data_IF_275488193577
#
_entry.id   IF_275488193577
#
_cell.length_a   1.000
_cell.length_b   1.000
_cell.length_c   1.000
_cell.angle_alpha   90.00
_cell.angle_beta   90.00
_cell.angle_gamma   90.00
#
_symmetry.space_group_name_H-M   'P 1'
#
loop_
_entity.id
_entity.type
_entity.pdbx_description
1 polymer ?
#
# COMPACT_ATOMS: atom_id res chain seq x y z
N UNK A 1 0.53 -72.30 -86.87
CA UNK A 1 0.26 -71.37 -86.02
C UNK A 1 0.45 -70.93 -84.76
N UNK A 2 1.19 -71.95 -84.35
CA UNK A 2 2.03 -71.82 -83.08
C UNK A 2 2.81 -70.99 -82.66
N UNK A 3 3.89 -71.25 -83.31
CA UNK A 3 4.97 -69.54 -83.36
C UNK A 3 4.69 -68.34 -83.90
N UNK A 4 3.44 -67.76 -84.27
CA UNK A 4 2.98 -66.81 -84.64
C UNK A 4 2.25 -65.59 -82.89
N UNK A 5 1.85 -67.04 -82.23
CA UNK A 5 1.29 -66.59 -80.79
C UNK A 5 2.62 -66.24 -80.03
N UNK A 6 3.65 -67.20 -80.03
CA UNK A 6 4.97 -66.93 -79.30
C UNK A 6 5.60 -65.90 -79.43
N UNK A 7 5.70 -65.35 -80.91
CA UNK A 7 6.11 -64.05 -80.73
C UNK A 7 5.37 -62.84 -80.88
N UNK A 8 4.18 -63.00 -80.39
CA UNK A 8 2.97 -61.63 -80.11
C UNK A 8 3.50 -61.46 -78.89
N UNK A 9 3.05 -62.76 -77.57
CA UNK A 9 3.70 -63.12 -76.38
C UNK A 9 4.40 -62.09 -76.45
N UNK A 10 5.78 -62.84 -76.69
CA UNK A 10 7.06 -61.89 -76.72
C UNK A 10 7.29 -60.57 -76.84
N UNK A 11 6.85 -60.33 -77.84
CA UNK A 11 7.04 -58.62 -77.85
C UNK A 11 5.83 -57.77 -77.15
N UNK A 12 4.80 -58.12 -76.48
CA UNK A 12 3.82 -57.47 -75.79
C UNK A 12 5.10 -57.76 -74.05
N UNK A 13 5.54 -58.98 -73.70
CA UNK A 13 6.51 -58.50 -72.82
C UNK A 13 7.58 -57.68 -72.79
N UNK A 14 8.35 -57.42 -74.11
CA UNK A 14 9.15 -56.63 -74.49
C UNK A 14 8.83 -55.45 -74.22
N UNK A 15 7.68 -54.66 -74.71
CA UNK A 15 6.95 -53.57 -74.73
C UNK A 15 6.61 -53.32 -73.61
N UNK A 16 5.91 -53.99 -72.66
CA UNK A 16 5.80 -54.21 -70.85
C UNK A 16 7.10 -54.00 -70.65
N UNK A 17 8.14 -54.59 -70.69
CA UNK A 17 9.80 -54.11 -70.07
C UNK A 17 10.47 -53.09 -70.33
N UNK A 18 9.92 -53.11 -71.33
CA UNK A 18 10.66 -50.99 -72.09
C UNK A 18 9.50 -50.27 -71.68
N UNK A 19 8.16 -50.33 -71.31
CA UNK A 19 6.96 -49.50 -70.61
C UNK A 19 7.39 -49.77 -69.63
N UNK A 20 8.23 -50.76 -68.54
CA UNK A 20 8.29 -50.60 -67.16
C UNK A 20 9.49 -49.76 -67.10
N UNK A 21 10.44 -49.84 -68.16
CA UNK A 21 11.13 -49.56 -67.96
C UNK A 21 11.64 -47.97 -68.32
N UNK A 22 11.02 -47.56 -69.30
CA UNK A 22 10.81 -46.09 -69.46
C UNK A 22 9.93 -45.53 -68.06
N UNK A 23 9.14 -45.85 -67.99
CA UNK A 23 7.85 -45.26 -66.18
C UNK A 23 9.28 -45.62 -65.07
N UNK A 24 10.15 -46.20 -64.87
CA UNK A 24 10.69 -46.86 -63.70
C UNK A 24 12.51 -46.06 -63.95
N UNK A 25 13.28 -46.31 -65.34
CA UNK A 25 14.75 -45.48 -65.33
C UNK A 25 14.26 -44.28 -65.85
N UNK A 26 13.55 -44.08 -66.78
CA UNK A 26 13.75 -42.41 -67.92
C UNK A 26 12.47 -41.77 -67.33
N UNK A 27 11.72 -42.29 -65.87
CA UNK A 27 10.69 -41.23 -64.94
C UNK A 27 10.55 -39.69 -66.00
N UNK A 28 9.20 -39.12 -66.44
CA UNK A 28 9.54 -37.91 -67.01
C UNK A 28 9.09 -36.92 -65.67
N UNK A 29 10.39 -35.94 -65.86
CA UNK A 29 10.57 -34.98 -65.01
C UNK A 29 8.86 -34.65 -64.42
N UNK A 30 8.56 -34.70 -63.35
CA UNK A 30 7.29 -33.84 -63.14
C UNK A 30 7.44 -32.51 -61.66
N UNK A 31 6.51 -31.94 -62.10
CA UNK A 31 6.92 -30.52 -61.12
C UNK A 31 5.95 -30.51 -60.30
N UNK A 32 6.03 -30.10 -59.33
CA UNK A 32 5.12 -30.03 -58.11
C UNK A 32 5.87 -28.61 -57.27
N UNK A 33 4.31 -28.13 -56.76
CA UNK A 33 4.64 -26.67 -56.18
C UNK A 33 4.38 -27.14 -54.99
N UNK A 34 4.89 -26.43 -53.98
CA UNK A 34 5.07 -26.27 -52.17
C UNK A 34 5.04 -25.15 -52.02
N UNK A 35 3.71 -24.32 -51.46
CA UNK A 35 3.44 -23.66 -51.18
C UNK A 35 3.11 -23.42 -49.21
N UNK A 36 3.45 -22.39 -48.84
CA UNK A 36 3.47 -21.96 -47.25
C UNK A 36 4.51 -22.80 -46.46
N UNK A 37 5.68 -22.94 -47.18
CA UNK A 37 6.92 -23.65 -46.56
C UNK A 37 7.30 -22.54 -45.56
N UNK A 38 7.79 -22.43 -44.12
CA UNK A 38 8.16 -21.54 -43.20
C UNK A 38 9.61 -21.19 -42.96
N UNK A 39 9.45 -19.73 -42.86
CA UNK A 39 11.66 -20.05 -43.14
C UNK A 39 11.78 -19.80 -41.17
N UNK A 40 12.72 -20.47 -40.95
CA UNK A 40 13.58 -20.56 -40.04
C UNK A 40 14.31 -19.26 -40.40
N UNK A 41 14.57 -18.67 -38.87
CA UNK A 41 15.11 -17.41 -38.88
C UNK A 41 16.66 -18.15 -38.16
N UNK A 42 17.65 -18.04 -38.98
CA UNK A 42 18.88 -18.49 -38.29
C UNK A 42 19.91 -17.34 -37.62
N UNK A 43 20.40 -17.73 -35.92
CA UNK A 43 21.59 -16.38 -35.85
C UNK A 43 20.55 -15.10 -35.45
N UNK A 44 19.05 -15.39 -34.63
CA UNK A 44 18.37 -13.76 -34.18
C UNK A 44 19.15 -13.73 -32.41
N UNK A 45 19.77 -14.91 -32.33
CA UNK A 45 20.43 -14.93 -30.72
C UNK A 45 21.80 -14.26 -31.38
N UNK A 46 22.35 -13.60 -32.36
CA UNK A 46 23.45 -13.12 -32.80
C UNK A 46 23.46 -12.06 -33.00
N UNK A 47 22.06 -11.42 -33.57
CA UNK A 47 21.57 -10.31 -33.55
C UNK A 47 21.14 -9.79 -32.67
N UNK A 48 20.65 -10.50 -31.88
CA UNK A 48 20.05 -9.54 -30.53
C UNK A 48 21.46 -9.03 -29.21
N UNK A 49 22.49 -10.21 -29.68
CA UNK A 49 23.75 -9.64 -29.19
C UNK A 49 24.13 -8.31 -29.48
N UNK A 50 24.14 -8.13 -30.84
CA UNK A 50 24.79 -7.05 -31.10
C UNK A 50 24.01 -6.08 -31.22
N UNK A 51 22.67 -6.13 -29.83
CA UNK A 51 21.87 -5.04 -29.62
C UNK A 51 21.47 -4.50 -30.98
N UNK A 52 20.84 -5.29 -31.97
CA UNK A 52 19.93 -5.32 -33.46
C UNK A 52 18.44 -6.29 -32.88
N UNK A 53 17.38 -5.99 -33.60
CA UNK A 53 16.03 -7.04 -33.92
C UNK A 53 15.05 -6.44 -35.07
N UNK A 54 14.80 -7.77 -35.11
CA UNK A 54 14.14 -7.57 -36.33
C UNK A 54 12.31 -7.04 -36.32
N UNK A 55 12.17 -5.74 -37.13
CA UNK A 55 10.79 -5.10 -36.79
C UNK A 55 9.83 -5.29 -37.86
N UNK A 56 10.43 -6.03 -38.74
CA UNK A 56 9.97 -6.30 -40.58
C UNK A 56 10.14 -7.57 -40.77
N UNK A 57 9.32 -8.69 -41.32
CA UNK A 57 9.71 -8.72 -42.58
C UNK A 57 8.51 -9.37 -43.98
N UNK A 58 9.22 -8.95 -44.90
CA UNK A 58 8.23 -8.93 -46.67
C UNK A 58 7.36 -10.36 -46.26
N UNK A 59 8.06 -11.49 -45.87
CA UNK A 59 7.05 -12.79 -45.86
C UNK A 59 7.64 -13.99 -44.55
N UNK A 60 6.81 -14.13 -44.42
CA UNK A 60 7.13 -15.87 -42.93
C UNK A 60 6.99 -16.77 -44.03
N UNK A 61 6.88 -16.82 -45.15
CA UNK A 61 6.75 -18.42 -45.62
C UNK A 61 6.98 -18.18 -47.45
N UNK A 62 7.46 -19.03 -47.95
CA UNK A 62 8.35 -19.60 -48.97
C UNK A 62 7.24 -20.60 -50.06
N UNK A 63 7.10 -19.87 -51.56
CA UNK A 63 6.60 -20.98 -52.30
C UNK A 63 7.94 -21.42 -53.03
N UNK A 64 7.85 -22.88 -53.07
CA UNK A 64 9.17 -23.43 -54.24
C UNK A 64 8.39 -24.37 -55.03
N UNK A 65 8.26 -23.79 -56.35
CA UNK A 65 8.57 -24.77 -58.00
C UNK A 65 9.86 -25.70 -57.86
N UNK A 66 9.27 -26.98 -57.89
CA UNK A 66 10.45 -28.26 -58.01
C UNK A 66 10.09 -28.49 -59.23
N UNK A 67 11.17 -29.27 -59.66
CA UNK A 67 11.20 -30.45 -60.72
C UNK A 67 12.04 -31.26 -60.88
N UNK A 68 11.90 -32.78 -60.56
CA UNK A 68 12.57 -34.11 -60.07
C UNK A 68 12.05 -35.39 -60.38
N UNK A 69 12.53 -36.26 -60.01
CA UNK A 69 11.86 -37.35 -60.36
C UNK A 69 10.89 -37.87 -59.70
N UNK A 70 9.83 -38.23 -60.00
CA UNK A 70 8.36 -38.60 -59.29
C UNK A 70 8.07 -38.99 -57.26
N UNK A 71 9.43 -40.33 -57.76
CA UNK A 71 9.90 -41.06 -56.59
C UNK A 71 10.65 -39.97 -55.45
N UNK A 72 11.07 -39.05 -56.00
CA UNK A 72 12.05 -38.18 -55.09
C UNK A 72 11.14 -37.01 -54.58
N UNK A 73 10.01 -36.54 -55.54
CA UNK A 73 9.31 -35.39 -54.95
C UNK A 73 8.26 -35.90 -54.21
N UNK A 74 7.76 -37.25 -54.39
CA UNK A 74 6.67 -38.00 -53.23
C UNK A 74 7.48 -37.65 -51.54
N UNK A 75 9.01 -38.00 -51.21
CA UNK A 75 9.26 -37.80 -50.40
C UNK A 75 9.68 -36.44 -49.51
N UNK A 76 9.32 -35.83 -50.12
CA UNK A 76 9.63 -33.91 -49.95
C UNK A 76 7.96 -33.36 -49.68
N UNK A 77 7.63 -32.68 -48.99
CA UNK A 77 6.69 -31.83 -48.63
C UNK A 77 6.86 -30.62 -47.62
N UNK A 78 5.84 -29.91 -47.21
CA UNK A 78 6.43 -27.72 -46.60
C UNK A 78 6.61 -28.68 -45.23
N UNK A 79 6.28 -29.34 -44.76
CA UNK A 79 7.23 -29.49 -43.47
C UNK A 79 8.72 -29.85 -42.81
N UNK A 80 9.26 -31.15 -44.19
CA UNK A 80 10.29 -31.53 -44.09
C UNK A 80 11.26 -30.19 -45.03
N UNK A 81 10.87 -29.31 -46.03
CA UNK A 81 11.72 -28.70 -46.44
C UNK A 81 12.07 -27.66 -45.64
N UNK A 82 13.54 -27.30 -45.32
CA UNK A 82 13.69 -25.96 -44.60
C UNK A 82 14.25 -25.21 -45.31
N UNK A 83 13.46 -23.68 -45.04
CA UNK A 83 14.34 -22.44 -45.49
C UNK A 83 14.82 -21.82 -44.76
N UNK A 84 16.17 -21.68 -44.51
CA UNK A 84 17.27 -20.80 -43.68
C UNK A 84 17.68 -19.89 -44.06
N UNK A 85 17.63 -18.42 -42.88
CA UNK A 85 17.66 -17.25 -43.47
C UNK A 85 18.84 -16.69 -42.50
N UNK A 86 19.94 -16.62 -43.03
CA UNK A 86 20.81 -16.41 -42.14
C UNK A 86 20.79 -14.76 -41.70
N UNK A 87 20.78 -14.27 -40.54
CA UNK A 87 20.91 -12.81 -39.76
C UNK A 87 22.32 -12.78 -39.15
N UNK A 88 23.05 -13.58 -38.97
CA UNK A 88 23.93 -13.30 -38.41
C UNK A 88 25.39 -12.08 -39.34
N UNK A 89 24.78 -12.25 -40.11
CA UNK A 89 25.98 -11.31 -41.20
C UNK A 89 25.37 -9.85 -41.03
N UNK A 90 24.08 -9.44 -40.29
CA UNK A 90 23.47 -7.65 -40.09
C UNK A 90 24.17 -7.35 -38.94
N UNK A 91 24.84 -6.42 -39.75
CA UNK A 91 25.64 -6.09 -38.33
C UNK A 91 24.65 -3.89 -38.12
N UNK A 92 24.25 -3.76 -38.83
CA UNK A 92 23.75 -2.48 -38.92
C UNK A 92 22.24 -2.23 -38.76
N UNK A 93 21.40 -1.22 -38.22
CA UNK A 93 19.83 -1.14 -38.48
C UNK A 93 19.82 -0.87 -39.80
N UNK A 94 18.66 -1.04 -40.90
CA UNK A 94 18.21 -0.63 -41.77
C UNK A 94 17.42 -1.90 -42.13
N UNK A 95 16.78 -1.78 -43.82
CA UNK A 95 16.34 -2.90 -44.34
C UNK A 95 17.61 -3.52 -45.34
N UNK A 96 17.34 -4.91 -45.02
CA UNK A 96 18.42 -5.98 -45.73
C UNK A 96 17.99 -6.93 -46.52
N UNK A 97 18.43 -7.06 -48.04
CA UNK A 97 17.64 -8.11 -48.56
C UNK A 97 18.54 -9.29 -48.25
N UNK A 98 18.01 -10.54 -48.01
CA UNK A 98 18.47 -11.47 -47.62
C UNK A 98 17.74 -12.64 -48.45
N UNK A 99 19.19 -13.63 -48.92
CA UNK A 99 18.80 -14.66 -49.83
C UNK A 99 18.71 -15.86 -49.31
N UNK A 100 18.33 -17.01 -49.79
CA UNK A 100 18.62 -18.50 -49.25
C UNK A 100 18.23 -19.79 -50.02
N UNK A 101 18.64 -20.47 -49.91
CA UNK A 101 18.50 -22.01 -50.18
C UNK A 101 17.92 -23.03 -49.79
N UNK A 102 17.02 -23.66 -50.10
CA UNK A 102 16.24 -24.52 -49.52
C UNK A 102 16.84 -25.86 -49.06
N UNK A 103 17.06 -26.13 -48.17
CA UNK A 103 17.39 -27.55 -47.72
C UNK A 103 16.08 -28.57 -47.72
N UNK A 104 16.59 -30.54 -48.36
CA UNK A 104 15.87 -30.79 -48.32
C UNK A 104 16.49 -31.93 -47.26
N UNK A 105 15.45 -33.20 -46.98
CA UNK A 105 15.31 -33.98 -46.14
C UNK A 105 16.93 -35.50 -46.81
N UNK A 106 17.57 -35.59 -46.02
CA UNK A 106 18.67 -36.16 -45.81
C UNK A 106 18.82 -37.29 -46.53
N UNK A 107 17.63 -38.25 -47.04
CA UNK A 107 17.20 -39.67 -47.48
C UNK A 107 17.09 -38.82 -49.11
N UNK A 108 16.78 -37.65 -49.31
CA UNK A 108 16.70 -37.23 -50.80
C UNK A 108 18.40 -36.89 -51.67
N UNK A 109 18.89 -37.29 -52.44
CA UNK A 109 19.82 -36.69 -53.26
C UNK A 109 20.14 -35.17 -53.44
N UNK A 110 21.08 -34.21 -53.15
CA UNK A 110 21.63 -32.66 -53.25
C UNK A 110 20.85 -32.32 -54.47
N UNK A 111 21.36 -33.25 -55.78
CA UNK A 111 20.56 -32.77 -56.96
C UNK A 111 19.76 -33.50 -57.37
N UNK A 112 18.49 -33.99 -56.77
CA UNK A 112 17.38 -34.73 -57.00
C UNK A 112 16.45 -33.32 -57.83
N UNK A 113 16.77 -32.23 -57.19
CA UNK A 113 15.47 -31.31 -57.77
C UNK A 113 15.99 -30.24 -58.62
N UNK A 114 16.05 -29.32 -58.89
CA UNK A 114 16.08 -28.08 -60.22
C UNK A 114 14.90 -27.42 -59.66
N UNK A 115 14.95 -26.37 -58.84
CA UNK A 115 13.78 -25.62 -58.54
C UNK A 115 14.09 -24.25 -59.55
N UNK A 116 12.77 -24.87 -60.42
CA UNK A 116 11.87 -23.92 -61.14
C UNK A 116 11.79 -22.67 -61.38
N UNK A 117 11.24 -22.25 -59.76
CA UNK A 117 10.49 -21.22 -59.18
C UNK A 117 10.72 -21.22 -57.39
N UNK A 118 11.40 -19.70 -57.06
CA UNK A 118 11.06 -19.57 -55.69
C UNK A 118 10.12 -18.09 -55.69
N UNK A 119 9.25 -18.35 -54.29
CA UNK A 119 8.27 -16.95 -54.80
C UNK A 119 8.46 -16.89 -52.69
N UNK A 120 8.63 -15.67 -52.18
CA UNK A 120 9.71 -14.53 -53.19
C UNK A 120 11.35 -14.97 -52.87
N UNK A 121 11.69 -14.56 -53.93
CA UNK A 121 13.45 -15.14 -54.63
C UNK A 121 13.73 -14.92 -53.35
N UNK A 122 13.72 -13.60 -52.39
CA UNK A 122 14.65 -13.16 -51.60
C UNK A 122 13.44 -12.45 -49.95
N UNK A 123 14.15 -12.37 -49.22
CA UNK A 123 13.47 -12.41 -48.07
C UNK A 123 13.91 -10.71 -47.43
N UNK A 124 12.91 -9.38 -47.93
CA UNK A 124 13.59 -8.12 -47.10
C UNK A 124 13.37 -8.05 -45.18
N UNK A 125 14.71 -7.88 -44.67
CA UNK A 125 13.98 -7.93 -43.26
C UNK A 125 14.63 -6.57 -42.58
N UNK A 126 13.65 -5.80 -42.17
CA UNK A 126 14.26 -4.74 -41.50
C UNK A 126 14.70 -4.69 -40.24
N UNK A 127 15.54 -3.88 -40.00
CA UNK A 127 16.16 -4.34 -38.19
C UNK A 127 16.36 -3.05 -37.73
N UNK A 128 15.96 -2.84 -36.53
CA UNK A 128 16.31 -1.77 -35.93
C UNK A 128 17.23 -1.66 -34.51
N UNK A 129 17.94 -0.64 -34.04
CA UNK A 129 18.32 -0.97 -32.58
C UNK A 129 17.18 -1.23 -31.55
N UNK A 130 17.89 -2.70 -31.29
CA UNK A 130 17.60 -2.89 -29.42
C UNK A 130 17.93 -2.18 -28.19
N UNK A 131 17.17 -1.36 -27.96
CA UNK A 131 17.06 -0.43 -26.68
C UNK A 131 16.48 -0.62 -25.48
N UNK A 132 16.75 -0.58 -24.08
CA UNK A 132 15.94 -0.90 -22.87
C UNK A 132 15.74 0.39 -22.22
N UNK A 133 14.75 1.30 -21.89
CA UNK A 133 14.60 2.46 -21.38
C UNK A 133 13.52 2.16 -20.20
N UNK A 134 13.89 2.78 -19.31
CA UNK A 134 12.97 2.96 -17.69
C UNK A 134 12.24 3.64 -17.64
N UNK A 135 10.94 3.33 -17.64
CA UNK A 135 9.73 4.75 -17.60
C UNK A 135 9.11 4.38 -16.35
N UNK A 136 8.48 5.46 -16.02
CA UNK A 136 7.62 5.78 -14.37
C UNK A 136 6.80 5.32 -14.53
N UNK A 137 6.20 4.74 -13.52
CA UNK A 137 4.82 4.67 -13.69
C UNK A 137 3.59 5.42 -12.51
N UNK A 138 2.80 5.88 -13.57
CA UNK A 138 2.05 7.30 -12.72
C UNK A 138 0.60 6.32 -13.00
N UNK A 139 -0.22 7.01 -11.92
CA UNK A 139 -1.78 6.35 -11.27
C UNK A 139 -2.46 7.60 -12.01
N UNK A 140 -3.61 7.25 -12.66
CA UNK A 140 -4.18 8.08 -13.09
C UNK A 140 -5.64 8.11 -12.40
N UNK A 141 -5.99 8.46 -11.63
CA UNK A 141 -7.02 8.43 -10.56
C UNK A 141 -8.67 9.75 -11.10
N UNK A 142 -9.48 8.59 -11.20
CA UNK A 142 -10.86 8.66 -11.20
C UNK A 142 -11.98 8.84 -10.18
N UNK A 143 -12.84 9.41 -9.85
CA UNK A 143 -14.23 9.49 -9.14
C UNK A 143 -13.13 9.70 -8.08
N UNK A 144 -13.96 9.82 -6.69
CA UNK A 144 -13.96 10.03 -5.59
C UNK A 144 -14.28 8.90 -4.47
N UNK A 145 -13.51 8.79 -3.12
CA UNK A 145 -13.61 7.80 -2.29
C UNK A 145 -14.93 8.30 -1.68
N UNK A 146 -15.85 7.07 -0.99
CA UNK A 146 -17.47 7.75 -0.77
C UNK A 146 -17.63 8.58 0.39
N UNK A 147 -18.46 9.49 0.74
CA UNK A 147 -18.41 10.28 1.70
C UNK A 147 -18.27 9.76 3.09
N UNK A 148 -17.04 10.12 3.81
CA UNK A 148 -16.88 10.07 5.60
C UNK A 148 -15.80 9.25 4.79
N UNK A 149 -15.21 8.86 4.30
CA UNK A 149 -13.74 8.45 3.56
C UNK A 149 -12.76 9.44 3.36
N UNK A 150 -11.62 8.90 3.25
CA UNK A 150 -10.21 9.76 2.54
C UNK A 150 -9.37 8.42 2.34
N UNK A 151 -8.33 8.91 1.29
CA UNK A 151 -7.13 8.06 0.62
C UNK A 151 -6.35 8.77 0.58
N UNK A 152 -4.99 8.32 0.78
CA UNK A 152 -3.76 8.80 0.81
C UNK A 152 -3.17 8.37 -0.45
N UNK A 153 -2.86 9.28 -1.23
CA UNK A 153 -3.02 9.12 -2.40
C UNK A 153 -1.14 9.08 -2.52
N UNK A 154 -0.86 9.53 -1.51
CA UNK A 154 0.67 10.31 -2.01
C UNK A 154 1.65 8.92 -1.39
N UNK A 155 1.30 8.03 -0.46
CA UNK A 155 2.09 7.14 0.34
C UNK A 155 1.48 6.00 -0.04
N UNK A 156 1.07 5.72 -1.86
CA UNK A 156 0.77 4.62 -2.74
C UNK A 156 2.11 3.66 -2.30
N UNK A 157 2.02 2.43 -2.30
CA UNK A 157 3.18 1.74 -3.06
C UNK A 157 2.77 0.49 -4.40
N UNK A 158 3.62 1.17 -5.02
CA UNK A 158 3.73 0.65 -6.05
C UNK A 158 4.79 -0.55 -5.81
N UNK A 159 4.61 -2.00 -6.66
CA UNK A 159 5.37 -3.61 -6.53
C UNK A 159 6.55 -3.12 -7.77
N UNK A 160 6.20 -2.60 -8.79
CA UNK A 160 7.12 -1.56 -10.16
C UNK A 160 6.43 -0.34 -10.07
N UNK A 161 7.18 0.79 -9.33
CA UNK A 161 7.25 2.14 -9.32
C UNK A 161 7.78 2.62 -10.57
N UNK A 162 8.38 1.69 -11.47
CA UNK A 162 9.32 1.75 -12.90
C UNK A 162 9.26 0.51 -13.92
N UNK A 163 8.50 0.58 -14.84
CA UNK A 163 8.86 -0.62 -15.87
C UNK A 163 10.04 0.05 -16.93
N UNK A 164 10.80 -1.54 -16.92
CA UNK A 164 11.48 -1.47 -18.15
C UNK A 164 11.46 -2.19 -19.69
N UNK A 165 11.73 -1.01 -20.59
CA UNK A 165 11.00 -1.48 -21.94
C UNK A 165 11.77 -1.60 -22.59
N UNK A 166 12.06 -2.81 -23.14
CA UNK A 166 12.56 -2.89 -24.43
C UNK A 166 12.09 -3.25 -25.53
N UNK A 167 13.15 -2.51 -26.88
CA UNK A 167 12.44 -3.25 -28.06
C UNK A 167 13.07 -1.79 -29.20
N UNK A 168 12.53 -1.61 -30.04
CA UNK A 168 13.22 -0.40 -31.23
C UNK A 168 13.00 0.56 -30.72
N UNK A 169 14.57 1.10 -30.74
CA UNK A 169 14.57 2.49 -30.27
C UNK A 169 13.91 3.50 -31.10
N UNK A 170 12.99 3.18 -32.33
CA UNK A 170 12.01 4.32 -32.71
C UNK A 170 11.10 4.60 -31.66
N UNK A 171 10.30 2.97 -31.36
CA UNK A 171 9.40 3.29 -30.88
C UNK A 171 9.75 3.39 -29.39
N UNK A 172 10.52 2.56 -28.59
CA UNK A 172 10.92 3.14 -26.98
C UNK A 172 11.14 4.38 -26.88
N UNK A 173 12.02 5.19 -27.77
CA UNK A 173 12.00 6.54 -27.49
C UNK A 173 10.94 7.26 -27.23
N UNK A 174 9.89 7.09 -27.67
CA UNK A 174 8.18 7.94 -27.81
C UNK A 174 7.96 7.22 -26.50
N UNK A 175 8.15 6.09 -25.78
CA UNK A 175 7.66 5.70 -24.35
C UNK A 175 7.82 6.49 -23.39
N UNK A 176 7.30 7.62 -22.46
CA UNK A 176 8.03 8.44 -21.60
C UNK A 176 7.13 7.71 -20.10
N UNK A 177 6.54 6.96 -19.85
CA UNK A 177 5.46 6.96 -18.87
C UNK A 177 4.59 5.28 -18.89
N UNK A 178 4.60 4.41 -17.90
CA UNK A 178 3.18 3.52 -18.02
C UNK A 178 2.09 4.25 -17.65
N UNK A 179 1.06 3.96 -17.67
CA UNK A 179 -0.29 4.92 -16.80
C UNK A 179 -1.32 3.84 -16.51
N UNK A 180 -1.45 3.43 -15.28
CA UNK A 180 -2.78 2.39 -14.53
C UNK A 180 -3.92 3.69 -14.25
N UNK A 181 -5.12 2.99 -14.98
CA UNK A 181 -6.17 3.70 -14.63
C UNK A 181 -7.02 3.19 -13.15
N UNK A 182 -6.89 3.69 -12.10
CA UNK A 182 -7.67 3.85 -10.73
C UNK A 182 -9.07 4.29 -10.68
N UNK A 183 -9.97 3.96 -10.64
CA UNK A 183 -11.54 3.90 -10.09
C UNK A 183 -11.47 4.18 -8.55
N UNK A 184 -11.99 5.31 -7.58
CA UNK A 184 -12.02 5.65 -6.74
C UNK A 184 -13.56 5.50 -6.26
N UNK A 185 -14.43 5.67 -7.64
CA UNK A 185 -16.03 6.57 -6.79
C UNK A 185 -16.62 5.10 -6.03
N UNK A 186 -16.78 5.64 -4.87
CA UNK A 186 -17.93 5.32 -3.74
C UNK A 186 -16.70 3.86 -3.09
N UNK A 187 -15.69 4.12 -2.96
CA UNK A 187 -15.09 2.77 -2.63
C UNK A 187 -15.03 3.34 -1.20
N UNK A 188 -14.72 2.44 -0.46
CA UNK A 188 -14.43 2.27 1.49
C UNK A 188 -13.25 1.57 1.81
N UNK A 189 -13.00 0.66 1.08
CA UNK A 189 -11.97 -0.14 1.33
C UNK A 189 -10.60 0.10 0.48
N UNK A 190 -9.73 0.03 1.61
CA UNK A 190 -8.31 0.04 0.82
C UNK A 190 -7.88 -0.65 -0.28
N UNK A 191 -7.24 -0.14 -1.09
CA UNK A 191 -7.07 -0.84 -2.47
C UNK A 191 -5.62 -1.78 -2.16
N UNK A 192 -5.21 -3.01 -2.79
CA UNK A 192 -4.83 -3.86 -2.87
C UNK A 192 -4.63 -4.85 -3.80
N UNK A 193 -4.30 -4.21 -5.47
CA UNK A 193 -5.02 -4.87 -6.58
C UNK A 193 -3.76 -4.90 -7.86
N UNK A 194 -4.25 -5.77 -9.11
CA UNK A 194 -3.29 -5.90 -9.74
C UNK A 194 -3.88 -5.39 -11.03
N UNK A 195 -3.05 -4.18 -11.67
CA UNK A 195 -3.72 -3.64 -12.75
C UNK A 195 -2.67 -3.45 -13.82
N UNK A 196 -3.28 -3.53 -15.14
CA UNK A 196 -2.18 -3.38 -16.26
C UNK A 196 -2.52 -1.92 -16.68
N UNK A 197 -1.37 -2.12 -16.73
CA UNK A 197 -1.05 -0.52 -17.49
C UNK A 197 -0.64 -0.19 -18.83
N UNK A 198 -1.02 0.87 -19.56
CA UNK A 198 -0.82 1.19 -20.64
C UNK A 198 0.53 1.94 -20.96
N UNK A 199 1.67 1.73 -22.00
CA UNK A 199 2.94 2.73 -22.22
C UNK A 199 2.52 4.04 -22.85
N UNK A 200 2.28 5.09 -22.80
CA UNK A 200 2.43 6.75 -23.08
C UNK A 200 3.39 7.27 -23.59
N UNK A 201 3.28 8.31 -24.44
CA UNK A 201 3.82 9.00 -25.09
C UNK A 201 4.13 10.18 -24.14
N UNK A 202 4.74 11.08 -23.61
CA UNK A 202 4.68 12.53 -23.39
C UNK A 202 3.59 13.52 -23.28
N UNK A 203 2.86 13.22 -24.50
CA UNK A 203 1.36 13.75 -24.32
C UNK A 203 0.20 12.56 -23.62
N UNK A 204 0.38 11.58 -23.72
CA UNK A 204 -0.65 10.93 -23.01
C UNK A 204 -1.45 9.66 -23.79
N UNK A 205 -1.11 9.75 -25.19
CA UNK A 205 -1.77 8.89 -25.73
C UNK A 205 -0.59 7.12 -25.86
N UNK A 206 -1.49 6.15 -26.08
CA UNK A 206 -1.18 5.09 -26.14
C UNK A 206 0.11 4.92 -27.41
N UNK A 207 1.04 3.73 -26.57
CA UNK A 207 2.15 3.52 -28.03
C UNK A 207 1.77 2.29 -28.43
N UNK A 208 2.13 1.79 -30.02
CA UNK A 208 1.80 0.28 -29.83
C UNK A 208 2.88 -0.44 -29.72
N UNK A 209 2.53 -1.54 -28.63
CA UNK A 209 3.53 -2.16 -27.72
C UNK A 209 3.96 -3.29 -28.31
N UNK A 210 3.40 -4.09 -29.77
CA UNK A 210 3.69 -5.32 -30.69
C UNK A 210 4.81 -5.41 -30.59
N UNK A 211 6.26 -4.92 -30.25
CA UNK A 211 7.70 -5.29 -30.88
C UNK A 211 8.09 -4.80 -29.52
N UNK A 212 7.09 -4.66 -28.53
CA UNK A 212 7.91 -4.35 -27.11
C UNK A 212 7.83 -5.11 -26.05
N UNK A 213 9.16 -5.57 -25.39
CA UNK A 213 8.65 -6.56 -24.14
C UNK A 213 9.28 -5.68 -22.93
N UNK A 214 8.12 -6.14 -22.29
CA UNK A 214 8.61 -5.55 -20.83
C UNK A 214 9.14 -6.28 -19.30
N UNK A 215 9.66 -5.79 -18.21
CA UNK A 215 9.86 -6.77 -17.12
C UNK A 215 8.56 -7.00 -16.01
N UNK A 216 7.46 -6.80 -16.19
CA UNK A 216 6.66 -6.81 -15.68
C UNK A 216 5.13 -6.57 -16.59
N UNK A 217 3.84 -7.52 -16.30
CA UNK A 217 3.00 -7.95 -17.18
C UNK A 217 1.68 -7.08 -16.58
N UNK A 218 1.70 -6.75 -15.29
CA UNK A 218 1.11 -6.34 -14.53
C UNK A 218 1.29 -5.25 -13.27
N UNK A 219 1.19 -4.12 -12.45
CA UNK A 219 2.04 -2.97 -11.67
C UNK A 219 0.61 -4.00 -10.25
N UNK A 220 0.94 -4.06 -9.34
CA UNK A 220 0.39 -4.09 -8.07
C UNK A 220 0.29 -2.98 -7.08
N UNK A 221 -1.23 -2.50 -6.94
CA UNK A 221 -0.85 -1.21 -6.01
C UNK A 221 -1.80 -1.41 -4.98
N UNK A 222 -1.07 -0.56 -4.15
CA UNK A 222 -1.62 -0.89 -2.63
C UNK A 222 -1.99 0.90 -2.16
N UNK A 223 -3.20 1.23 -2.07
CA UNK A 223 -3.64 2.76 -1.41
C UNK A 223 -4.51 2.51 0.05
N UNK A 224 -4.49 2.74 0.69
CA UNK A 224 -4.91 3.07 2.09
C UNK A 224 -6.02 4.11 1.83
N UNK A 225 -7.28 3.43 2.21
CA UNK A 225 -8.41 4.26 2.49
C UNK A 225 -9.24 4.06 3.60
N UNK A 226 -9.16 5.31 4.31
CA UNK A 226 -9.38 5.02 5.67
C UNK A 226 -10.59 6.09 6.20
N UNK A 227 -11.56 5.40 7.20
CA UNK A 227 -12.41 6.49 7.76
C UNK A 227 -12.41 7.47 8.51
N UNK A 228 -13.55 8.85 8.20
CA UNK A 228 -12.78 9.98 8.88
C UNK A 228 -13.55 10.00 10.15
N UNK A 229 -13.63 10.65 11.07
CA UNK A 229 -15.31 10.43 12.31
C UNK A 229 -14.23 11.87 13.06
N UNK A 230 -15.11 12.84 13.57
CA UNK A 230 -15.17 13.79 14.32
C UNK A 230 -15.36 13.13 15.70
N UNK A 231 -14.24 13.78 16.30
CA UNK A 231 -14.23 13.06 18.09
C UNK A 231 -14.65 14.15 18.53
N UNK A 232 -15.74 14.36 19.67
CA UNK A 232 -15.88 15.12 20.72
C UNK A 232 -15.25 15.18 22.34
N UNK A 233 -14.36 16.01 22.63
CA UNK A 233 -13.31 16.51 23.50
C UNK A 233 -13.71 16.16 24.48
N UNK A 234 -13.80 15.67 25.85
CA UNK A 234 -14.61 14.87 27.07
C UNK A 234 -13.58 15.27 27.88
N UNK A 235 -14.16 15.71 29.39
CA UNK A 235 -13.12 15.50 30.45
C UNK A 235 -13.48 14.93 31.68
N UNK A 236 -12.74 14.85 32.98
CA UNK A 236 -13.61 14.29 33.72
C UNK A 236 -13.63 15.02 34.67
N UNK A 237 -14.44 15.44 35.52
CA UNK A 237 -13.89 16.53 36.97
C UNK A 237 -14.18 15.85 38.01
N UNK A 238 -13.42 16.14 38.75
CA UNK A 238 -13.69 15.78 40.27
C UNK A 238 -13.34 17.15 40.92
N UNK A 239 -14.88 16.85 41.60
CA UNK A 239 -15.30 18.24 42.51
C UNK A 239 -14.62 18.00 44.00
N UNK A 240 -14.76 19.38 44.36
CA UNK A 240 -13.89 19.34 45.70
C UNK A 240 -13.38 20.27 46.10
N UNK A 241 -12.86 20.68 47.52
CA UNK A 241 -12.51 22.41 47.83
C UNK A 241 -13.31 23.42 47.41
N UNK A 242 -14.97 22.64 47.90
CA UNK A 242 -15.87 23.68 47.78
C UNK A 242 -16.30 24.38 46.53
N UNK A 243 -15.90 23.66 45.85
CA UNK A 243 -15.98 23.38 44.06
C UNK A 243 -16.80 22.72 43.55
N UNK A 244 -17.51 22.69 42.68
CA UNK A 244 -18.25 21.70 41.58
C UNK A 244 -19.12 21.80 40.36
N UNK A 245 -19.29 21.17 39.62
CA UNK A 245 -19.99 21.41 38.21
C UNK A 245 -20.71 22.70 38.13
N UNK A 246 -21.53 22.84 39.19
CA UNK A 246 -22.52 23.96 39.02
C UNK A 246 -21.98 25.12 39.49
N UNK A 247 -20.74 25.81 40.33
CA UNK A 247 -19.99 26.79 40.68
C UNK A 247 -18.93 26.85 39.86
N UNK A 248 -18.55 26.23 38.69
CA UNK A 248 -17.11 26.06 38.07
C UNK A 248 -17.54 26.42 36.61
N UNK A 249 -17.21 26.55 35.66
CA UNK A 249 -17.22 26.78 34.08
C UNK A 249 -15.89 26.56 33.55
N UNK A 250 -15.51 25.23 32.62
CA UNK A 250 -14.46 24.89 32.01
C UNK A 250 -14.95 25.09 30.49
N UNK A 251 -13.72 25.97 29.79
CA UNK A 251 -14.57 25.91 28.00
C UNK A 251 -13.12 25.98 27.59
N UNK A 252 -13.06 24.56 26.62
CA UNK A 252 -11.46 24.20 25.87
C UNK A 252 -11.78 24.90 24.87
N UNK A 253 -10.43 25.10 24.49
CA UNK A 253 -9.72 25.68 22.94
C UNK A 253 -10.35 24.86 21.82
N UNK A 254 -11.00 23.72 21.67
CA UNK A 254 -11.30 23.04 20.87
C UNK A 254 -12.10 22.16 21.54
N UNK A 255 -13.04 22.03 20.88
CA UNK A 255 -14.50 21.08 21.41
C UNK A 255 -14.36 19.80 20.70
N UNK A 256 -13.75 19.94 19.57
CA UNK A 256 -14.20 18.93 18.65
C UNK A 256 -12.53 18.23 17.27
N UNK A 257 -12.38 17.49 17.44
CA UNK A 257 -11.30 17.13 16.41
C UNK A 257 -11.85 16.07 15.58
N UNK A 258 -11.07 15.98 14.41
CA UNK A 258 -10.92 15.03 13.25
C UNK A 258 -10.36 14.06 13.00
N UNK A 259 -10.40 12.92 12.75
CA UNK A 259 -9.40 11.85 12.95
C UNK A 259 -9.96 10.54 11.73
N UNK A 260 -8.99 10.19 11.45
CA UNK A 260 -9.14 9.13 10.04
C UNK A 260 -8.23 7.64 11.07
N UNK A 261 -8.52 6.91 10.46
CA UNK A 261 -8.43 5.43 11.10
C UNK A 261 -9.01 4.10 10.44
N UNK A 262 -9.00 2.98 10.86
CA UNK A 262 -9.56 2.17 10.45
C UNK A 262 -10.74 2.07 10.86
N UNK A 263 -12.34 1.41 10.32
CA UNK A 263 -13.45 1.20 10.81
C UNK A 263 -13.67 1.29 12.24
N UNK A 264 -12.58 -0.56 11.98
CA UNK A 264 -12.85 -1.24 13.88
C UNK A 264 -12.14 -0.05 14.70
N UNK A 265 -10.81 0.67 14.73
CA UNK A 265 -10.24 1.29 15.45
C UNK A 265 -11.24 2.47 15.70
N UNK A 266 -12.34 3.56 15.00
CA UNK A 266 -12.77 4.10 15.18
C UNK A 266 -14.03 3.83 15.93
N UNK A 267 -14.30 2.67 15.51
CA UNK A 267 -16.02 2.41 16.56
C UNK A 267 -15.46 1.71 17.98
N UNK A 268 -14.05 1.27 18.11
CA UNK A 268 -13.76 1.20 19.59
C UNK A 268 -13.88 2.36 20.17
N UNK A 269 -13.30 3.46 19.77
CA UNK A 269 -13.10 4.95 20.46
C UNK A 269 -14.85 5.85 20.36
N UNK A 270 -15.60 4.96 19.98
CA UNK A 270 -17.05 5.98 20.17
C UNK A 270 -16.72 7.39 19.36
N UNK A 271 -17.57 8.14 20.18
CA UNK A 271 -17.83 9.62 19.70
C UNK A 271 -17.13 10.06 20.39
N UNK A 272 -16.54 10.36 21.28
CA UNK A 272 -15.98 11.34 22.42
C UNK A 272 -14.47 10.78 22.60
N UNK A 273 -13.56 11.68 22.70
CA UNK A 273 -12.20 11.71 23.62
C UNK A 273 -12.24 12.61 24.70
N UNK A 274 -11.53 11.48 26.35
CA UNK A 274 -11.43 12.30 27.21
C UNK A 274 -9.79 12.74 27.27
N UNK A 275 -10.07 13.71 27.50
CA UNK A 275 -8.92 14.50 27.20
C UNK A 275 -8.14 14.35 28.77
N UNK A 276 -8.50 13.93 29.65
CA UNK A 276 -7.95 13.84 31.00
C UNK A 276 -9.26 14.30 32.35
N UNK A 277 -8.52 14.22 33.29
CA UNK A 277 -8.78 14.90 34.95
C UNK A 277 -8.96 16.01 35.12
N UNK A 278 -9.60 16.71 35.52
CA UNK A 278 -9.04 17.86 36.21
C UNK A 278 -9.84 18.04 37.67
N UNK A 279 -9.18 17.95 38.53
CA UNK A 279 -9.26 18.09 40.14
C UNK A 279 -9.76 19.45 40.46
N UNK A 280 -10.92 20.01 40.67
CA UNK A 280 -11.37 21.18 41.30
C UNK A 280 -10.79 21.54 42.83
N UNK A 281 -10.14 20.52 43.95
CA UNK A 281 -9.55 20.73 44.91
C UNK A 281 -8.18 21.01 44.78
N UNK A 282 -7.65 20.71 43.97
CA UNK A 282 -6.38 21.54 43.78
C UNK A 282 -5.96 22.38 43.10
N UNK A 283 -6.76 23.39 42.49
CA UNK A 283 -6.99 24.50 41.87
C UNK A 283 -7.02 25.68 43.00
N UNK A 284 -6.46 26.89 43.22
CA UNK A 284 -7.01 27.21 44.33
C UNK A 284 -7.47 28.67 43.70
N UNK A 285 -7.52 29.10 41.88
CA UNK A 285 -7.96 29.91 41.81
C UNK A 285 -8.20 29.80 40.08
N UNK A 286 -8.80 31.00 39.81
CA UNK A 286 -8.83 30.40 37.89
C UNK A 286 -7.68 29.94 37.14
N UNK A 287 -7.48 28.89 36.63
CA UNK A 287 -6.48 28.60 35.93
C UNK A 287 -6.56 28.07 34.52
N UNK A 288 -5.40 27.90 33.56
CA UNK A 288 -5.37 27.37 32.43
C UNK A 288 -4.55 25.74 32.61
N UNK A 289 -5.46 24.94 32.55
CA UNK A 289 -4.54 23.93 32.13
C UNK A 289 -4.71 23.25 30.57
N UNK A 290 -3.09 22.50 30.40
CA UNK A 290 -3.21 21.93 28.95
C UNK A 290 -3.46 20.05 29.38
N UNK A 291 -3.84 19.84 28.35
CA UNK A 291 -4.15 18.59 28.06
C UNK A 291 -3.45 17.65 26.95
N UNK A 292 -2.88 16.77 26.38
CA UNK A 292 -2.43 16.28 25.32
C UNK A 292 -3.57 15.78 24.81
N UNK A 293 -3.65 15.25 23.16
CA UNK A 293 -4.59 14.75 22.36
C UNK A 293 -3.81 13.47 22.51
N UNK A 294 -4.28 12.30 23.09
CA UNK A 294 -3.02 11.12 22.95
C UNK A 294 -4.57 10.01 21.80
N UNK A 295 -4.39 10.03 20.58
CA UNK A 295 -4.73 8.71 20.31
C UNK A 295 -4.09 7.67 19.99
N UNK A 296 -5.25 6.24 19.83
CA UNK A 296 -4.50 4.81 19.82
C UNK A 296 -3.58 4.91 18.74
N UNK A 297 -3.28 3.99 18.42
CA UNK A 297 -2.36 3.36 17.40
C UNK A 297 -3.42 2.94 16.23
N UNK A 298 -3.17 3.43 15.26
CA UNK A 298 -3.53 3.06 13.56
C UNK A 298 -4.62 4.44 13.65
N UNK A 299 -4.63 5.16 14.44
CA UNK A 299 -5.63 6.76 14.39
C UNK A 299 -4.83 8.05 14.29
N UNK A 300 -4.78 8.55 12.72
CA UNK A 300 -4.29 9.67 12.71
C UNK A 300 -5.49 10.84 12.86
N UNK A 301 -4.67 12.32 13.61
CA UNK A 301 -5.40 13.30 13.78
C UNK A 301 -5.22 14.54 12.67
N UNK A 302 -6.64 14.72 12.04
CA UNK A 302 -6.17 15.27 10.85
C UNK A 302 -6.22 16.28 11.02
N UNK A 303 -6.30 17.38 12.40
CA UNK A 303 -6.62 18.68 12.67
C UNK A 303 -5.32 19.15 12.72
N UNK A 304 -4.15 18.76 13.12
CA UNK A 304 -3.05 18.59 13.90
C UNK A 304 -2.96 19.51 15.11
N UNK A 305 -4.06 19.60 15.68
CA UNK A 305 -4.54 19.89 17.58
C UNK A 305 -3.09 18.76 18.16
N UNK A 306 -2.23 18.96 19.12
CA UNK A 306 -1.74 18.41 19.52
C UNK A 306 -2.05 18.20 20.77
N UNK A 307 -2.74 19.13 21.47
CA UNK A 307 -2.79 20.08 22.55
C UNK A 307 -3.73 20.78 22.94
N UNK A 308 -4.68 20.97 23.79
CA UNK A 308 -5.86 21.10 24.31
C UNK A 308 -5.66 21.72 25.73
N UNK A 309 -6.43 22.90 25.76
CA UNK A 309 -6.30 24.00 26.80
C UNK A 309 -7.63 23.83 27.43
N UNK A 310 -7.96 23.88 28.52
CA UNK A 310 -9.19 23.64 29.58
C UNK A 310 -8.92 25.24 30.39
N UNK A 311 -9.85 26.34 30.20
CA UNK A 311 -9.80 27.63 31.31
C UNK A 311 -10.95 26.97 31.83
N UNK A 312 -10.35 27.18 33.69
CA UNK A 312 -11.43 26.58 34.14
C UNK A 312 -11.69 28.21 35.18
N UNK A 313 -12.95 28.50 35.69
CA UNK A 313 -13.32 29.41 35.89
C UNK A 313 -14.22 29.11 37.04
N UNK A 314 -13.95 30.00 38.17
CA UNK A 314 -14.98 29.60 39.64
C UNK A 314 -15.95 30.90 39.73
N UNK A 315 -17.07 30.28 39.91
CA UNK A 315 -18.01 31.53 39.59
C UNK A 315 -18.73 31.64 41.20
N UNK A 316 -18.35 33.11 41.80
CA UNK A 316 -19.10 33.22 42.78
C UNK A 316 -18.74 32.44 44.01
N UNK A 317 -17.63 31.95 43.74
CA UNK A 317 -16.33 31.96 44.80
C UNK A 317 -15.09 32.48 45.27
N UNK A 318 -15.37 32.75 46.75
CA UNK A 318 -14.06 33.20 47.59
C UNK A 318 -12.89 32.19 48.32
N UNK A 319 -12.26 32.53 48.64
CA UNK A 319 -11.04 31.97 49.46
C UNK A 319 -10.47 32.25 50.73
N UNK A 320 -10.60 32.03 51.53
CA UNK A 320 -10.07 32.63 52.78
C UNK A 320 -9.35 31.71 53.76
N UNK A 321 -7.86 32.45 54.42
CA UNK A 321 -7.45 31.67 55.36
C UNK A 321 -7.73 31.41 56.45
N UNK A 322 -7.83 30.45 57.08
CA UNK A 322 -8.84 29.98 58.72
C UNK A 322 -7.55 29.91 60.01
N UNK A 323 -7.66 30.56 61.10
CA UNK A 323 -6.79 29.34 62.09
C UNK A 323 -7.91 28.80 62.98
N UNK A 324 -7.48 27.60 62.91
CA UNK A 324 -8.36 26.63 63.78
C UNK A 324 -7.23 25.79 64.95
N UNK A 325 -8.02 26.00 66.15
CA UNK A 325 -7.12 25.82 67.66
C UNK A 325 -7.75 24.26 68.11
N UNK A 326 -8.91 23.94 67.28
CA UNK A 326 -9.98 22.98 67.81
C UNK A 326 -9.22 21.29 67.25
N UNK A 327 -8.62 20.94 67.22
CA UNK A 327 -7.46 19.58 66.73
C UNK A 327 -7.72 18.55 67.88
N UNK A 328 -8.50 17.41 67.54
CA UNK A 328 -9.27 16.23 67.83
C UNK A 328 -8.29 14.71 67.73
N UNK A 329 -8.46 14.44 68.56
CA UNK A 329 -7.51 13.19 68.09
C UNK A 329 -7.90 12.00 67.68
N UNK A 330 -8.10 10.65 67.06
CA UNK A 330 -9.05 9.81 66.94
C UNK A 330 -8.03 8.56 66.66
N UNK A 331 -9.06 7.49 67.22
CA UNK A 331 -8.62 6.18 67.11
C UNK A 331 -7.06 6.21 67.19
N UNK A 332 -6.49 6.45 68.96
CA UNK A 332 -5.51 5.91 68.91
C UNK A 332 -5.38 4.56 69.77
N UNK A 333 -4.32 4.04 69.26
CA UNK A 333 -4.16 3.16 69.27
C UNK A 333 -3.57 2.57 70.64
N UNK A 334 -3.99 1.15 71.30
CA UNK A 334 -4.02 0.82 72.47
C UNK A 334 -2.82 1.20 73.64
N UNK A 335 -2.51 1.26 74.56
CA UNK A 335 -0.88 1.09 74.89
C UNK A 335 -0.26 3.11 74.27
N UNK A 336 -0.96 3.29 73.69
CA UNK A 336 -0.47 4.66 73.18
C UNK A 336 -1.13 6.12 73.89
N UNK A 337 -0.63 6.83 73.99
CA UNK A 337 -0.64 8.48 74.33
C UNK A 337 -0.09 9.73 73.62
N UNK A 338 -1.03 10.09 72.79
CA UNK A 338 -1.05 11.24 71.92
C UNK A 338 -0.83 12.56 72.63
N UNK A 339 0.26 13.50 72.47
CA UNK A 339 0.31 14.80 72.35
C UNK A 339 0.69 15.85 71.16
N UNK A 340 -0.03 16.37 71.02
CA UNK A 340 -0.73 17.22 69.70
C UNK A 340 0.01 18.69 69.72
N UNK A 341 1.23 18.48 69.34
CA UNK A 341 2.57 19.50 68.90
C UNK A 341 1.65 20.58 68.73
N UNK A 342 1.42 20.44 67.72
CA UNK A 342 0.61 21.66 66.42
C UNK A 342 -0.99 22.38 67.09
N UNK A 343 -0.45 23.34 67.79
CA UNK A 343 -1.59 23.61 68.50
C UNK A 343 -2.69 24.72 67.87
N UNK A 344 -2.06 24.73 66.71
CA UNK A 344 -3.25 25.91 65.72
C UNK A 344 -2.84 25.35 64.32
N UNK A 345 -3.44 25.66 63.71
CA UNK A 345 -3.72 24.71 62.55
C UNK A 345 -4.62 25.80 61.44
N UNK A 346 -3.30 26.22 60.13
CA UNK A 346 -4.32 27.05 59.23
C UNK A 346 -4.16 26.67 58.16
N UNK A 347 -5.61 26.59 57.81
CA UNK A 347 -6.62 26.31 56.71
C UNK A 347 -6.92 27.61 55.46
N UNK A 348 -6.93 26.58 53.95
CA UNK A 348 -7.25 27.82 53.18
C UNK A 348 -8.57 26.91 52.33
N UNK A 349 -9.70 27.42 52.84
CA UNK A 349 -11.37 27.68 52.70
C UNK A 349 -11.54 28.24 51.57
N UNK A 350 -12.56 27.72 50.45
CA UNK A 350 -13.26 28.01 49.76
C UNK A 350 -14.80 27.77 49.73
N UNK A 351 -15.39 28.58 49.43
CA UNK A 351 -16.90 28.98 48.99
C UNK A 351 -17.42 30.14 48.53
N UNK A 352 -18.93 30.36 48.80
CA UNK A 352 -19.37 31.25 48.44
C UNK A 352 -18.93 32.49 49.84
N UNK A 353 -18.92 33.62 48.96
CA UNK A 353 -18.52 35.03 49.73
C UNK A 353 -19.32 35.04 51.17
N UNK A 354 -20.90 34.46 50.77
CA UNK A 354 -21.76 34.42 52.10
C UNK A 354 -21.56 33.54 53.12
N UNK A 355 -20.90 32.39 52.61
CA UNK A 355 -20.82 31.25 53.33
C UNK A 355 -19.19 31.46 54.28
N UNK A 356 -18.49 31.69 53.21
CA UNK A 356 -17.00 31.81 53.89
C UNK A 356 -16.55 33.17 54.52
N UNK A 357 -17.48 34.54 54.97
CA UNK A 357 -17.14 35.33 55.63
C UNK A 357 -18.23 34.94 57.03
N UNK A 358 -18.51 34.19 56.92
CA UNK A 358 -19.80 33.72 57.92
C UNK A 358 -18.93 32.77 58.74
N UNK A 359 -18.13 32.05 58.01
CA UNK A 359 -17.46 30.50 58.72
C UNK A 359 -16.32 31.17 59.85
N UNK A 360 -16.69 30.63 61.39
CA UNK A 360 -15.21 30.82 62.17
C UNK A 360 -15.00 29.59 62.46
N UNK A 361 -13.93 29.93 63.38
CA UNK A 361 -12.75 28.69 64.09
C UNK A 361 -13.78 27.62 64.60
N UNK A 362 -14.64 28.38 65.18
CA UNK A 362 -15.65 27.20 66.14
C UNK A 362 -16.79 26.49 65.22
N UNK A 363 -16.60 26.57 63.70
CA UNK A 363 -17.73 25.91 63.17
C UNK A 363 -16.43 24.94 62.45
N UNK A 364 -15.42 24.90 62.92
CA UNK A 364 -14.43 24.00 62.08
C UNK A 364 -14.04 22.93 63.06
N UNK A 365 -14.11 21.63 62.59
CA UNK A 365 -13.48 20.55 63.81
C UNK A 365 -12.55 19.88 62.79
N UNK A 366 -11.08 19.69 63.71
CA UNK A 366 -10.06 19.52 62.85
C UNK A 366 -9.92 17.75 63.38
N UNK A 367 -9.83 17.06 62.78
CA UNK A 367 -9.81 15.61 63.32
C UNK A 367 -8.50 14.91 62.68
N UNK A 368 -7.64 14.18 63.61
CA UNK A 368 -6.00 13.35 63.36
C UNK A 368 -6.79 12.27 63.40
N UNK A 369 -6.06 11.27 62.99
CA UNK A 369 -6.51 10.00 63.09
C UNK A 369 -5.17 9.17 63.37
N UNK A 370 -5.02 8.58 64.45
CA UNK A 370 -3.73 7.48 64.38
C UNK A 370 -3.67 6.30 64.65
N UNK A 371 -4.64 5.91 63.43
CA UNK A 371 -4.58 4.27 63.68
C UNK A 371 -3.19 3.92 62.77
N UNK A 372 -2.75 2.65 63.67
CA UNK A 372 -1.35 2.15 62.91
C UNK A 372 -0.31 3.21 63.47
N UNK A 373 0.04 4.49 64.15
CA UNK A 373 0.89 5.73 64.83
C UNK A 373 1.69 4.39 65.28
N UNK A 374 3.33 4.85 65.45
CA UNK A 374 3.77 4.42 66.47
C UNK A 374 4.21 5.28 67.12
N UNK A 375 4.91 4.64 68.44
CA UNK A 375 6.00 5.73 69.46
C UNK A 375 7.21 6.63 68.72
N UNK A 376 6.74 8.16 68.66
CA UNK A 376 7.71 8.88 68.59
C UNK A 376 6.91 9.99 67.75
N UNK A 377 8.04 11.38 67.34
CA UNK A 377 7.14 11.86 66.80
C UNK A 377 7.07 12.23 65.22
N UNK A 378 6.24 12.53 64.72
CA UNK A 378 5.37 12.48 63.45
C UNK A 378 4.78 13.28 62.86
N UNK A 379 4.25 13.95 61.37
CA UNK A 379 3.23 14.68 61.26
C UNK A 379 2.11 13.61 60.58
N UNK A 380 0.86 14.15 60.60
CA UNK A 380 -0.27 13.76 59.94
C UNK A 380 -1.18 14.73 59.32
N UNK A 381 -1.78 13.96 58.48
CA UNK A 381 -2.80 14.88 57.67
C UNK A 381 -4.27 14.84 58.38
N UNK A 382 -4.54 16.24 58.49
CA UNK A 382 -5.91 16.57 59.10
C UNK A 382 -7.10 16.34 58.23
N UNK A 383 -8.10 15.42 58.90
CA UNK A 383 -9.14 15.48 58.14
C UNK A 383 -10.53 16.89 58.91
N UNK A 384 -10.58 18.15 58.10
CA UNK A 384 -11.28 18.86 58.22
C UNK A 384 -13.32 18.37 58.44
N UNK A 385 -14.00 18.83 58.97
CA UNK A 385 -15.10 18.92 59.23
C UNK A 385 -15.91 20.53 59.39
N UNK A 386 -17.08 20.49 58.53
CA UNK A 386 -17.51 22.00 59.02
C UNK A 386 -19.00 21.86 59.87
N UNK A 387 -18.95 22.39 60.02
CA UNK A 387 -20.28 22.42 60.97
C UNK A 387 -21.68 22.80 60.29
N UNK A 388 -22.83 22.93 60.71
CA UNK A 388 -24.14 22.56 60.08
C UNK A 388 -24.58 23.95 59.00
N UNK A 389 -24.40 24.13 57.71
CA UNK A 389 -24.95 25.31 57.24
C UNK A 389 -23.40 25.87 56.16
N UNK A 390 -22.64 24.72 56.85
CA UNK A 390 -21.25 25.17 55.62
C UNK A 390 -21.11 23.89 54.68
N UNK A 391 -21.95 23.05 54.55
CA UNK A 391 -21.67 21.79 53.49
C UNK A 391 -21.07 22.59 52.23
N UNK A 392 -21.74 23.61 51.81
CA UNK A 392 -20.42 24.41 50.16
C UNK A 392 -19.23 24.62 50.78
N UNK A 393 -18.56 24.67 51.60
CA UNK A 393 -17.27 25.07 51.92
C UNK A 393 -16.10 23.80 51.72
N UNK A 394 -15.38 24.06 51.17
CA UNK A 394 -14.44 23.20 51.26
C UNK A 394 -12.95 23.50 51.63
N UNK A 395 -12.17 22.35 52.12
CA UNK A 395 -10.68 22.77 52.18
C UNK A 395 -9.86 22.71 51.01
N UNK A 396 -8.90 23.65 50.43
CA UNK A 396 -8.22 23.82 49.53
C UNK A 396 -6.99 23.40 49.81
N UNK A 397 -6.71 23.56 51.31
CA UNK A 397 -5.03 23.28 51.52
C UNK A 397 -5.11 23.26 53.26
N UNK A 398 -4.63 22.43 53.88
CA UNK A 398 -4.36 22.24 55.12
C UNK A 398 -3.02 21.84 55.22
N UNK A 399 -2.20 22.42 56.54
CA UNK A 399 -0.76 22.75 56.89
C UNK A 399 -0.80 20.66 57.91
N UNK A 400 0.33 20.26 57.87
CA UNK A 400 0.28 19.07 58.72
C UNK A 400 0.01 19.38 59.76
N UNK A 401 -0.63 18.20 60.89
CA UNK A 401 -0.50 18.46 62.06
C UNK A 401 0.95 17.50 62.72
N UNK A 402 1.33 18.23 63.95
CA UNK A 402 2.66 17.31 64.19
C UNK A 402 1.93 17.34 65.39
N UNK A 403 2.31 15.55 65.53
CA UNK A 403 2.08 15.05 67.28
C UNK A 403 3.19 14.27 67.97
N UNK A 404 3.50 13.84 69.61
CA UNK A 404 4.12 13.15 69.96
C UNK A 404 3.52 11.92 70.45
N UNK A 405 4.02 10.82 70.54
CA UNK A 405 3.22 9.61 70.25
C UNK A 405 4.32 9.02 71.49
N UNK A 406 3.83 9.14 72.89
CA UNK A 406 4.19 7.83 73.75
C UNK A 406 3.42 7.35 74.25
N UNK A 407 4.68 6.35 74.76
CA UNK A 407 4.00 4.91 75.85
C UNK A 407 2.76 5.34 76.83
N UNK A 408 1.52 4.61 76.58
CA UNK A 408 0.97 4.96 78.11
C UNK A 408 1.32 4.24 79.58
N UNK A 409 2.21 4.93 80.44
CA UNK A 409 2.64 4.31 81.09
C UNK A 409 1.40 3.41 82.24
#
# INVERSE_FOLDING_TARGET
MKSKIGSAILSVLIAFGMWLYVITAVSPGSMETYDDIPIVWDGESVLNEKGLMITRVSSDTVTLKLSGNRSDLTKVNRGNITIKVDLSKIYEPGNHILFYNPTFPGDVPSNAFVIESKSPDSISVTVARRITKTVPVEVNWTGSVAEGFMTDRENRVLDYPAISVTGPDSVVNTIEKATIDVDLTERRESISEDYQYTLCDAEGNPVDAKLITTDAEKVHLEVAIRRIKDLRLTYTLVEGGGASAHNTSVTLSTETIRVSGSEAALELMGDTLDIGTINLAELTKNTTLEFPVVLPEGVTNLTGVTEVTAEVHFNGLTTRELTVENIQSINIPEGLKVDIITKKLTITVRGTAAQVNKLTANDVTVTVDFTGAEAGTSTFKATIVYGEGFEKVGTLRADPVSARIDPAV
#
